data_IF_158980934526
#
_entry.id   IF_158980934526
#
_cell.length_a   1.000
_cell.length_b   1.000
_cell.length_c   1.000
_cell.angle_alpha   90.00
_cell.angle_beta   90.00
_cell.angle_gamma   90.00
#
_symmetry.space_group_name_H-M   'P 1'
#
loop_
_entity.id
_entity.type
_entity.pdbx_description
1 polymer ?
#
# COMPACT_ATOMS: atom_id res chain seq x y z
N UNK A 1 13.31 17.22 21.76
CA UNK A 1 11.93 17.20 22.30
C UNK A 1 11.43 16.37 21.56
N UNK A 2 11.11 14.86 21.86
CA UNK A 2 10.01 14.45 20.77
C UNK A 2 8.59 14.78 20.98
N UNK A 3 7.86 15.74 20.55
CA UNK A 3 6.18 15.83 20.91
C UNK A 3 5.67 15.05 20.44
N UNK A 4 5.68 13.74 20.98
CA UNK A 4 4.55 12.87 20.23
C UNK A 4 3.17 13.42 20.48
N UNK A 5 2.36 14.42 19.00
CA UNK A 5 0.96 14.65 19.29
C UNK A 5 0.66 13.77 18.99
N UNK A 6 -0.03 13.41 20.12
CA UNK A 6 -1.25 12.65 20.06
C UNK A 6 -2.63 12.80 18.71
N UNK A 7 -2.41 11.71 18.46
CA UNK A 7 -3.57 11.99 17.41
C UNK A 7 -4.79 11.80 17.56
N UNK A 8 -5.73 12.70 17.19
CA UNK A 8 -6.68 12.37 17.61
C UNK A 8 -7.45 11.75 16.17
N UNK A 9 -7.81 10.60 16.54
CA UNK A 9 -8.79 9.73 15.33
C UNK A 9 -10.15 10.44 14.84
N UNK A 10 -10.08 11.94 14.73
CA UNK A 10 -11.58 12.19 14.13
C UNK A 10 -10.32 13.57 13.84
N UNK A 11 -10.50 13.99 12.48
CA UNK A 11 -10.23 15.14 12.17
C UNK A 11 -11.70 15.88 12.76
N UNK A 12 -11.51 17.07 12.91
CA UNK A 12 -12.48 18.00 13.32
C UNK A 12 -13.19 18.63 12.20
N UNK A 13 -14.34 17.75 11.71
CA UNK A 13 -14.81 18.17 10.22
C UNK A 13 -15.60 19.69 9.69
N UNK A 14 -15.45 20.25 11.22
CA UNK A 14 -15.65 21.90 10.58
C UNK A 14 -15.08 22.83 9.99
N UNK A 15 -13.89 22.61 10.13
CA UNK A 15 -12.92 23.20 9.34
C UNK A 15 -12.47 22.64 8.09
N UNK A 16 -12.88 22.13 7.43
CA UNK A 16 -13.06 21.96 5.93
C UNK A 16 -14.16 22.27 4.74
N UNK A 17 -13.75 22.92 3.66
CA UNK A 17 -14.77 23.48 3.22
C UNK A 17 -15.33 21.68 2.47
N UNK A 18 -16.81 21.83 2.08
CA UNK A 18 -17.70 20.92 1.40
C UNK A 18 -17.28 20.00 0.29
N UNK A 19 -16.54 20.81 -0.21
CA UNK A 19 -15.60 20.35 -2.14
C UNK A 19 -14.22 19.53 -1.31
N UNK A 20 -13.63 20.34 0.25
CA UNK A 20 -12.20 19.36 0.16
C UNK A 20 -12.78 17.53 0.94
N UNK A 21 -13.67 18.25 1.61
CA UNK A 21 -14.28 17.05 2.06
C UNK A 21 -14.65 15.69 0.60
N UNK A 22 -15.65 16.45 -0.37
CA UNK A 22 -15.83 15.55 -1.54
C UNK A 22 -14.18 14.47 -2.10
N UNK A 23 -13.26 15.75 -1.75
CA UNK A 23 -11.86 14.98 -2.67
C UNK A 23 -11.38 13.84 -1.17
N UNK A 24 -11.15 14.22 0.02
CA UNK A 24 -11.15 13.36 0.20
C UNK A 24 -11.56 11.69 0.61
N UNK A 25 -12.66 11.89 0.51
CA UNK A 25 -13.40 10.67 -0.04
C UNK A 25 -13.35 9.84 -0.90
N UNK A 26 -13.22 10.73 -1.73
CA UNK A 26 -12.94 10.69 -3.64
C UNK A 26 -11.55 9.61 -3.39
N UNK A 27 -10.52 9.65 -3.02
CA UNK A 27 -9.41 9.63 -2.81
C UNK A 27 -9.31 8.36 -1.94
N UNK A 28 -10.01 8.34 -0.77
CA UNK A 28 -10.17 7.33 0.30
C UNK A 28 -10.78 5.71 -0.92
N UNK A 29 -11.80 6.47 -1.19
CA UNK A 29 -12.59 5.17 -2.08
C UNK A 29 -11.51 4.65 -3.32
N UNK A 30 -10.97 5.17 -4.03
CA UNK A 30 -10.65 4.92 -5.22
C UNK A 30 -8.78 4.46 -4.65
N UNK A 31 -8.17 5.08 -4.40
CA UNK A 31 -6.65 5.42 -3.64
C UNK A 31 -6.65 3.82 -2.66
N UNK A 32 -7.01 4.64 -1.43
CA UNK A 32 -6.85 3.50 -0.51
C UNK A 32 -7.38 2.22 -0.39
N UNK A 33 -8.73 1.84 -1.04
CA UNK A 33 -9.27 0.90 -1.77
C UNK A 33 -8.19 0.33 -2.40
N UNK A 34 -7.78 0.73 -3.85
CA UNK A 34 -7.12 -0.19 -4.85
C UNK A 34 -5.60 -0.50 -3.52
N UNK A 35 -5.14 0.03 -2.96
CA UNK A 35 -3.85 -0.17 -2.01
C UNK A 35 -4.37 -2.14 -1.44
N UNK A 36 -5.65 -1.91 -0.60
CA UNK A 36 -6.05 -2.32 0.43
C UNK A 36 -6.06 -3.97 -0.58
N UNK A 37 -7.40 -3.67 -1.75
CA UNK A 37 -7.70 -4.58 -2.58
C UNK A 37 -6.31 -5.36 -2.94
N UNK A 38 -6.00 -4.75 -3.47
CA UNK A 38 -4.51 -5.39 -4.33
C UNK A 38 -3.55 -6.08 -2.84
N UNK A 39 -3.39 -5.38 -1.84
CA UNK A 39 -2.62 -6.42 -1.04
C UNK A 39 -3.01 -7.73 -0.18
N UNK A 40 -4.36 -7.43 -0.28
CA UNK A 40 -5.62 -8.27 -0.20
C UNK A 40 -5.58 -9.82 -0.96
N UNK A 41 -5.72 -9.16 -2.06
CA UNK A 41 -6.05 -10.51 -3.32
C UNK A 41 -4.03 -11.02 -3.38
N UNK A 42 -3.42 -10.78 -3.36
CA UNK A 42 -1.91 -10.83 -3.66
C UNK A 42 -1.48 -11.81 -1.88
N UNK A 43 -2.32 -11.61 -0.69
CA UNK A 43 -1.69 -11.97 0.09
C UNK A 43 -2.42 -13.43 0.18
N UNK A 44 -3.77 -13.50 -0.05
CA UNK A 44 -4.61 -14.90 -0.32
C UNK A 44 -4.53 -15.75 -1.32
N UNK A 45 -3.85 -15.27 -2.61
CA UNK A 45 -2.83 -15.87 -3.48
C UNK A 45 -1.97 -16.47 -3.06
N UNK A 46 -0.49 -16.22 -2.27
CA UNK A 46 0.36 -16.82 -1.33
C UNK A 46 0.44 -17.81 -0.46
N UNK A 47 -0.78 -17.12 -0.05
CA UNK A 47 -1.46 -17.85 1.80
C UNK A 47 -1.83 -19.66 0.78
N UNK A 48 -2.88 -19.33 -0.38
CA UNK A 48 -3.48 -20.40 -1.11
C UNK A 48 -2.06 -21.57 -1.96
N UNK A 49 -1.28 -20.79 -2.60
CA UNK A 49 -0.12 -21.60 -3.04
C UNK A 49 0.78 -22.01 -2.14
N UNK A 50 0.83 -21.58 -0.78
CA UNK A 50 1.16 -22.41 0.64
C UNK A 50 0.76 -23.61 1.24
N UNK A 51 -1.39 -23.41 1.02
CA UNK A 51 -1.34 -24.56 1.40
C UNK A 51 -1.76 -25.48 0.23
N UNK A 52 -1.51 -25.36 -0.95
CA UNK A 52 -2.08 -26.10 -2.08
C UNK A 52 -0.91 -26.90 -2.79
N UNK A 53 -0.09 -26.57 -2.85
CA UNK A 53 1.26 -27.25 -3.50
C UNK A 53 2.07 -27.90 -2.89
N UNK A 54 2.97 -28.65 -3.26
CA UNK A 54 4.52 -29.65 -2.94
C UNK A 54 5.38 -28.70 -2.59
N UNK A 55 6.68 -29.54 -1.86
CA UNK A 55 7.95 -28.72 -1.85
C UNK A 55 8.41 -27.86 -2.84
N UNK A 56 8.63 -27.75 -4.03
CA UNK A 56 9.06 -27.20 -4.85
C UNK A 56 8.40 -25.50 -4.89
N UNK A 57 6.94 -25.51 -4.95
CA UNK A 57 6.29 -24.18 -5.33
C UNK A 57 6.36 -23.14 -4.05
N UNK A 58 6.70 -23.61 -2.67
CA UNK A 58 6.25 -23.01 -2.05
C UNK A 58 7.47 -21.62 -1.81
N UNK A 59 8.36 -21.86 -2.90
CA UNK A 59 9.32 -20.83 -2.71
C UNK A 59 8.36 -19.60 -3.76
N UNK A 60 7.60 -20.08 -4.13
CA UNK A 60 7.12 -19.10 -5.51
C UNK A 60 5.85 -18.10 -4.51
N UNK A 61 4.93 -19.41 -3.10
CA UNK A 61 4.23 -18.46 -2.40
C UNK A 61 4.96 -17.30 -1.14
N UNK A 62 6.11 -17.81 -1.30
CA UNK A 62 6.77 -16.92 -0.43
C UNK A 62 6.87 -15.64 -0.55
N UNK A 63 7.25 -15.51 -1.70
CA UNK A 63 7.28 -14.34 -2.67
C UNK A 63 5.93 -13.24 -2.77
N UNK A 64 5.02 -13.90 -3.00
CA UNK A 64 3.44 -13.32 -2.95
C UNK A 64 3.30 -12.81 -1.48
N UNK A 65 4.12 -13.64 -0.36
CA UNK A 65 3.63 -13.40 0.80
C UNK A 65 4.27 -11.81 1.24
N UNK A 66 5.57 -12.08 0.65
CA UNK A 66 6.87 -10.79 0.76
C UNK A 66 6.17 -9.73 0.36
N UNK A 67 5.92 -9.90 -1.04
CA UNK A 67 4.75 -8.64 -1.38
C UNK A 67 3.81 -8.19 -1.46
N UNK A 68 3.51 -8.84 -0.78
CA UNK A 68 1.90 -8.39 -0.07
C UNK A 68 2.25 -7.63 0.95
N UNK A 69 3.00 -8.21 1.98
CA UNK A 69 3.38 -7.30 3.13
C UNK A 69 4.48 -6.30 3.02
N UNK A 70 5.04 -6.29 2.01
CA UNK A 70 5.90 -4.61 1.39
C UNK A 70 4.32 -3.61 1.12
N UNK A 71 3.60 -4.32 -0.17
CA UNK A 71 2.42 -3.24 -0.31
C UNK A 71 1.57 -2.81 0.67
N UNK A 72 1.36 -3.81 1.88
CA UNK A 72 0.16 -3.21 2.94
C UNK A 72 0.81 -2.43 3.64
N UNK A 73 2.13 -2.82 4.06
CA UNK A 73 2.68 -1.73 4.90
C UNK A 73 3.60 -0.41 4.34
N UNK A 74 3.42 -0.29 3.16
CA UNK A 74 3.19 0.85 2.22
C UNK A 74 2.30 2.06 2.46
N UNK A 75 1.17 1.17 1.91
CA UNK A 75 -0.21 2.01 2.00
C UNK A 75 -0.51 2.25 3.95
N UNK A 76 0.34 1.54 4.89
CA UNK A 76 0.22 1.77 6.11
C UNK A 76 1.00 3.07 6.77
N UNK A 77 1.86 2.69 5.94
CA UNK A 77 3.32 3.99 6.37
C UNK A 77 2.49 5.66 5.43
N UNK A 78 2.33 5.11 4.38
CA UNK A 78 1.31 6.35 3.77
C UNK A 78 0.20 7.40 4.82
N UNK A 79 -0.69 6.43 4.93
CA UNK A 79 -1.65 6.65 5.96
C UNK A 79 -1.27 7.14 6.85
N UNK A 80 -0.02 6.96 7.82
CA UNK A 80 0.57 7.69 9.03
C UNK A 80 0.81 9.11 8.31
N UNK A 81 1.58 8.96 7.45
CA UNK A 81 2.45 10.32 6.98
C UNK A 81 1.29 11.66 6.34
N UNK A 82 0.15 10.90 6.33
CA UNK A 82 -1.21 11.56 5.47
C UNK A 82 -1.98 12.05 6.60
N UNK A 83 -1.76 13.27 7.50
CA UNK A 83 -2.99 13.57 8.56
C UNK A 83 -3.83 14.50 7.76
N UNK A 84 -3.04 15.28 6.77
CA UNK A 84 -3.72 16.70 6.72
C UNK A 84 -3.28 17.97 5.73
N UNK A 85 -2.02 17.50 5.30
CA UNK A 85 -1.18 18.39 4.66
C UNK A 85 -1.74 18.54 2.91
N UNK A 86 -2.76 18.25 2.34
CA UNK A 86 -3.45 18.36 1.04
C UNK A 86 -3.81 19.96 0.98
N UNK A 87 -4.44 20.29 2.35
CA UNK A 87 -5.12 22.02 1.85
C UNK A 87 -3.75 22.97 2.47
N UNK A 88 -2.48 22.30 3.15
CA UNK A 88 -1.84 23.53 3.96
C UNK A 88 -0.90 23.94 2.57
N UNK A 89 -0.90 23.34 1.62
CA UNK A 89 0.25 23.23 0.56
C UNK A 89 -0.22 24.59 -0.63
N UNK A 90 0.22 25.54 -0.70
CA UNK A 90 -0.28 25.97 -2.37
C UNK A 90 0.10 25.13 -3.46
N UNK A 91 0.53 24.20 -3.18
CA UNK A 91 0.86 22.91 -4.45
C UNK A 91 0.62 21.77 -4.32
N UNK A 92 0.10 21.25 -5.06
CA UNK A 92 -0.36 19.46 -4.80
C UNK A 92 1.07 18.81 -5.12
N UNK A 93 1.76 18.73 -3.99
CA UNK A 93 3.02 17.17 -4.13
C UNK A 93 1.96 15.91 -4.28
N UNK A 94 2.41 15.68 -5.48
CA UNK A 94 2.18 13.71 -6.28
C UNK A 94 3.25 12.55 -5.12
N UNK A 95 2.58 11.61 -4.94
CA UNK A 95 3.13 10.97 -4.49
C UNK A 95 4.26 10.12 -5.38
N UNK A 96 5.02 10.54 -6.12
CA UNK A 96 5.89 10.19 -6.95
C UNK A 96 6.93 9.25 -5.98
N UNK A 97 7.73 9.23 -5.46
CA UNK A 97 8.30 8.79 -4.49
C UNK A 97 7.78 7.34 -3.87
N UNK A 98 6.58 7.44 -3.06
CA UNK A 98 5.63 6.35 -2.94
C UNK A 98 5.50 5.45 -4.23
N UNK A 99 4.52 5.95 -5.50
CA UNK A 99 4.98 5.42 -6.74
C UNK A 99 6.14 4.50 -7.22
N UNK A 100 6.90 5.19 -7.32
CA UNK A 100 8.42 4.50 -7.52
C UNK A 100 9.05 3.42 -6.46
N UNK A 101 8.66 3.16 -5.66
CA UNK A 101 8.58 2.20 -4.50
C UNK A 101 8.25 0.95 -4.91
N UNK A 102 6.57 1.51 -5.58
CA UNK A 102 5.48 0.46 -5.34
C UNK A 102 5.96 -0.36 -6.98
N UNK A 103 6.41 0.37 -7.64
CA UNK A 103 6.74 -0.13 -8.91
C UNK A 103 8.40 -0.89 -9.15
N UNK A 104 8.93 -0.31 -8.41
CA UNK A 104 10.63 -1.37 -8.19
C UNK A 104 10.10 -2.40 -7.43
N UNK A 105 9.27 -2.79 -6.66
CA UNK A 105 9.05 -3.49 -5.82
C UNK A 105 8.39 -4.66 -6.60
N UNK A 106 7.52 -4.26 -7.00
CA UNK A 106 6.63 -5.16 -8.71
C UNK A 106 7.43 -5.63 -9.18
N UNK A 107 8.40 -4.60 -10.18
CA UNK A 107 9.37 -5.49 -10.77
C UNK A 107 10.37 -6.66 -10.54
N UNK A 108 10.83 -6.14 -9.33
CA UNK A 108 11.77 -7.27 -8.13
C UNK A 108 11.14 -8.39 -8.07
N UNK A 109 10.05 -8.55 -7.61
CA UNK A 109 8.73 -9.72 -7.21
C UNK A 109 8.79 -10.28 -8.28
N UNK A 110 8.35 -10.04 -9.79
CA UNK A 110 7.77 -10.16 -11.01
C UNK A 110 9.77 -10.94 -11.52
N UNK A 111 10.37 -10.37 -11.40
CA UNK A 111 11.74 -10.90 -12.12
C UNK A 111 12.03 -12.19 -11.09
N UNK A 112 11.72 -11.94 -9.50
CA UNK A 112 12.21 -13.30 -8.92
C UNK A 112 11.34 -14.44 -9.30
N UNK A 113 10.23 -14.11 -9.31
CA UNK A 113 9.36 -15.41 -9.95
C UNK A 113 9.55 -15.78 -11.27
N UNK A 114 9.42 -15.29 -11.98
CA UNK A 114 10.65 -15.46 -13.69
C UNK A 114 11.76 -16.41 -13.66
N UNK A 115 12.41 -16.09 -12.30
CA UNK A 115 13.63 -16.98 -12.39
C UNK A 115 13.60 -18.20 -11.56
N UNK A 116 12.71 -17.95 -10.97
CA UNK A 116 12.13 -19.49 -10.34
C UNK A 116 11.64 -20.71 -11.41
N UNK A 117 10.34 -19.96 -11.59
CA UNK A 117 9.99 -20.88 -13.00
C UNK A 117 10.96 -20.93 -13.88
N UNK A 118 11.92 -20.44 -14.38
CA UNK A 118 12.92 -21.06 -15.33
C UNK A 118 13.71 -21.69 -14.85
N UNK A 119 13.89 -21.65 -13.32
CA UNK A 119 14.99 -22.75 -13.06
C UNK A 119 14.24 -24.22 -12.51
N UNK A 120 12.76 -24.41 -12.26
CA UNK A 120 12.18 -25.14 -12.33
C UNK A 120 12.14 -26.22 -13.44
#
# INVERSE_FOLDING_TARGET
MVVVSEQPRRCSDETLTDNQRLDIRAQQRTLDGSIWRTAVGCLTAGLVIFKVFSNDLYKLGLVFLVYSLVISMAGIVRKYRSPTKFYELDYYRTGGNYVAFISASGLIAWSTILYMVASV
#
